data_IF_131504745573
#
_entry.id   IF_131504745573
#
_cell.length_a   1.000
_cell.length_b   1.000
_cell.length_c   1.000
_cell.angle_alpha   90.00
_cell.angle_beta   90.00
_cell.angle_gamma   90.00
#
_symmetry.space_group_name_H-M   'P 1'
#
loop_
_entity.id
_entity.type
_entity.pdbx_description
1 polymer ?
#
# COMPACT_ATOMS: atom_id res chain seq x y z
N UNK A 1 -28.15 12.96 15.73
CA UNK A 1 -27.06 13.61 15.20
C UNK A 1 -27.63 13.89 13.95
N UNK A 2 -26.73 15.38 13.73
CA UNK A 2 -26.38 16.15 12.35
C UNK A 2 -26.75 14.86 11.27
N UNK A 3 -27.54 15.01 9.84
CA UNK A 3 -27.54 14.16 8.99
C UNK A 3 -26.22 14.66 8.15
N UNK A 4 -25.79 13.11 7.00
CA UNK A 4 -24.76 13.15 6.48
C UNK A 4 -25.05 13.68 5.06
N UNK A 5 -24.09 14.57 4.52
CA UNK A 5 -23.96 15.29 3.06
C UNK A 5 -23.38 14.60 2.14
N UNK A 6 -22.59 13.34 2.89
CA UNK A 6 -21.84 12.86 1.85
C UNK A 6 -20.56 13.29 0.38
N UNK A 7 -20.11 14.67 1.35
CA UNK A 7 -19.54 15.94 0.23
C UNK A 7 -18.18 15.04 0.31
N UNK A 8 -17.86 14.71 -0.56
CA UNK A 8 -16.17 14.01 0.12
C UNK A 8 -15.47 14.23 -1.01
N UNK A 9 -14.76 15.77 -0.85
CA UNK A 9 -13.91 16.01 -1.50
C UNK A 9 -12.18 15.73 -1.61
N UNK A 10 -11.47 16.24 -2.72
CA UNK A 10 -10.15 15.27 -2.75
C UNK A 10 -9.74 15.80 -1.20
N UNK A 11 -9.53 17.29 -1.04
CA UNK A 11 -8.92 18.07 0.07
C UNK A 11 -9.50 17.31 1.17
N UNK A 12 -10.56 16.81 1.72
CA UNK A 12 -11.07 16.27 2.88
C UNK A 12 -10.79 14.89 2.90
N UNK A 13 -10.88 14.01 1.66
CA UNK A 13 -10.09 12.81 1.85
C UNK A 13 -8.56 13.00 2.02
N UNK A 14 -7.99 14.05 1.36
CA UNK A 14 -6.40 13.60 1.74
C UNK A 14 -6.26 14.33 3.55
N UNK A 15 -6.92 14.54 3.88
CA UNK A 15 -6.86 15.39 5.15
C UNK A 15 -7.04 14.13 6.35
N UNK A 16 -7.77 13.65 6.12
CA UNK A 16 -8.23 12.33 6.47
C UNK A 16 -7.35 11.24 6.97
N UNK A 17 -6.80 11.32 5.81
CA UNK A 17 -5.45 10.04 4.80
C UNK A 17 -4.64 10.60 5.94
N UNK A 18 -3.43 11.84 5.72
CA UNK A 18 -2.41 12.38 6.20
C UNK A 18 -3.06 12.02 7.85
N UNK A 19 -3.99 12.46 8.75
CA UNK A 19 -4.14 12.55 10.21
C UNK A 19 -4.95 11.47 10.69
N UNK A 20 -4.87 10.28 9.85
CA UNK A 20 -6.02 8.81 10.02
C UNK A 20 -5.36 8.74 11.40
N UNK A 21 -4.49 8.69 12.30
CA UNK A 21 -4.51 8.06 13.66
C UNK A 21 -5.19 9.25 14.74
N UNK A 22 -4.94 11.09 13.91
CA UNK A 22 -5.10 11.76 14.74
C UNK A 22 -6.14 13.15 14.68
N UNK A 23 -6.70 13.37 15.60
CA UNK A 23 -8.09 14.56 15.68
C UNK A 23 -7.21 15.58 15.20
N UNK A 24 -7.58 16.46 14.18
CA UNK A 24 -6.61 17.96 13.46
C UNK A 24 -7.03 18.92 14.74
N UNK A 25 -8.16 18.79 15.20
CA UNK A 25 -8.51 20.01 16.10
C UNK A 25 -7.77 19.89 18.02
N UNK A 26 -7.76 18.87 18.17
CA UNK A 26 -6.93 18.10 19.54
C UNK A 26 -5.67 17.49 19.18
N UNK A 27 -5.32 16.89 18.70
CA UNK A 27 -4.59 15.59 18.58
C UNK A 27 -4.84 14.23 19.36
N UNK A 28 -6.11 14.23 19.68
CA UNK A 28 -6.45 12.93 20.52
C UNK A 28 -6.61 11.93 19.24
N UNK A 29 -5.49 10.96 19.64
CA UNK A 29 -5.27 9.93 19.24
C UNK A 29 -6.22 8.65 19.03
N UNK A 30 -6.96 8.28 18.11
CA UNK A 30 -7.95 7.89 17.42
C UNK A 30 -7.85 6.09 18.53
N UNK A 31 -8.82 5.53 19.02
CA UNK A 31 -8.87 3.97 18.94
C UNK A 31 -9.66 3.29 18.50
N UNK A 32 -9.54 1.98 18.38
CA UNK A 32 -10.63 1.06 17.75
C UNK A 32 -12.01 1.02 18.07
N UNK A 33 -12.19 1.16 17.24
CA UNK A 33 -14.09 1.60 17.83
C UNK A 33 -14.68 2.99 18.02
N UNK A 34 -13.53 3.59 17.96
CA UNK A 34 -14.05 5.60 17.65
C UNK A 34 -14.98 5.79 16.53
N UNK A 35 -15.06 6.61 16.69
CA UNK A 35 -16.02 7.49 15.39
C UNK A 35 -15.23 8.71 15.22
N UNK A 36 -14.73 8.53 14.13
CA UNK A 36 -14.36 9.62 13.51
C UNK A 36 -15.48 10.51 12.24
N UNK A 37 -15.22 12.02 12.45
CA UNK A 37 -15.94 13.08 11.65
C UNK A 37 -15.22 13.68 11.04
N UNK A 38 -15.77 13.18 9.32
CA UNK A 38 -15.40 14.28 8.37
C UNK A 38 -16.15 15.36 8.19
N UNK A 39 -15.74 16.38 7.52
CA UNK A 39 -16.59 17.42 7.55
C UNK A 39 -16.23 19.00 7.53
N UNK A 40 -16.95 20.20 7.36
CA UNK A 40 -16.55 20.80 7.11
C UNK A 40 -17.11 22.29 8.37
N UNK A 41 -15.48 22.83 8.30
CA UNK A 41 -16.34 24.29 9.44
C UNK A 41 -17.22 24.99 8.87
N UNK A 42 -17.15 26.88 9.89
CA UNK A 42 -18.36 27.51 9.57
C UNK A 42 -17.84 28.27 8.18
N UNK A 43 -16.47 28.00 8.19
CA UNK A 43 -15.84 28.84 6.88
C UNK A 43 -15.20 27.68 6.02
N UNK A 44 -16.02 27.49 5.51
CA UNK A 44 -15.92 25.73 4.36
C UNK A 44 -14.55 25.06 4.68
N UNK A 45 -14.07 25.21 5.71
CA UNK A 45 -12.36 24.35 5.86
C UNK A 45 -12.69 22.62 5.93
N UNK A 46 -12.07 22.05 5.55
CA UNK A 46 -12.42 20.44 6.19
C UNK A 46 -11.47 20.16 7.75
N UNK A 47 -12.42 19.48 8.04
CA UNK A 47 -11.77 19.16 9.20
C UNK A 47 -11.95 17.03 9.43
N UNK A 48 -11.03 16.37 9.77
CA UNK A 48 -11.23 15.53 10.58
C UNK A 48 -10.96 15.29 12.04
N UNK A 49 -12.13 14.96 12.79
CA UNK A 49 -12.12 15.48 14.19
C UNK A 49 -13.06 14.13 15.04
N UNK A 50 -12.62 13.93 15.93
CA UNK A 50 -12.54 12.72 16.99
C UNK A 50 -14.48 13.31 18.00
N UNK A 51 -15.04 12.40 18.59
CA UNK A 51 -16.47 13.12 19.20
C UNK A 51 -16.51 14.37 19.66
N UNK A 52 -15.53 14.20 20.71
CA UNK A 52 -15.27 15.59 21.80
C UNK A 52 -15.32 17.36 20.81
N UNK A 53 -14.72 17.22 19.57
CA UNK A 53 -14.49 17.91 18.62
C UNK A 53 -15.44 18.43 17.58
N UNK A 54 -16.22 17.29 17.52
CA UNK A 54 -17.20 17.32 16.59
C UNK A 54 -18.11 18.34 16.21
N UNK A 55 -18.31 19.35 17.39
CA UNK A 55 -18.94 20.35 17.49
C UNK A 55 -18.73 21.86 16.40
N UNK A 56 -17.63 21.42 15.83
CA UNK A 56 -16.66 22.29 15.41
C UNK A 56 -17.14 22.17 13.68
N UNK A 57 -17.70 21.14 13.59
CA UNK A 57 -18.50 20.71 12.14
C UNK A 57 -19.88 21.53 11.97
N UNK A 58 -19.72 22.27 10.84
CA UNK A 58 -21.09 23.08 10.21
C UNK A 58 -21.48 22.03 9.47
N UNK A 59 -20.94 21.42 9.32
CA UNK A 59 -21.33 20.29 7.83
C UNK A 59 -20.46 18.96 8.15
N UNK A 60 -21.65 18.10 8.60
CA UNK A 60 -20.84 16.13 8.91
C UNK A 60 -21.19 15.66 7.40
N UNK A 61 -20.07 15.58 6.32
CA UNK A 61 -19.82 14.66 5.37
C UNK A 61 -20.10 13.19 5.64
N UNK A 62 -19.03 12.87 6.34
CA UNK A 62 -19.62 11.02 6.88
C UNK A 62 -18.66 11.52 8.41
N UNK A 63 -19.32 9.90 8.62
CA UNK A 63 -18.98 9.52 9.67
C UNK A 63 -18.38 8.54 9.65
N UNK A 64 -17.59 7.76 9.99
CA UNK A 64 -16.31 6.62 10.48
C UNK A 64 -16.24 5.57 11.24
N UNK A 65 -16.39 4.60 11.70
CA UNK A 65 -15.83 3.84 13.34
C UNK A 65 -14.13 3.79 12.86
N UNK A 66 -13.77 4.45 13.48
CA UNK A 66 -11.82 4.08 13.12
C UNK A 66 -11.62 2.77 13.54
N UNK A 67 -11.04 2.84 12.50
CA UNK A 67 -9.83 1.40 12.88
C UNK A 67 -8.34 1.24 12.17
N UNK A 68 -7.20 0.99 12.92
CA UNK A 68 -6.11 1.42 12.80
C UNK A 68 -5.83 0.78 11.39
N UNK A 69 -4.54 1.67 10.60
CA UNK A 69 -4.37 1.00 9.33
C UNK A 69 -3.71 -0.58 9.58
N UNK A 70 -3.73 -1.62 8.72
CA UNK A 70 -2.97 -3.03 8.05
C UNK A 70 -1.89 -2.72 8.01
N UNK A 71 -0.67 -1.75 7.56
CA UNK A 71 0.41 -1.11 7.88
C UNK A 71 1.02 -0.04 8.64
N UNK A 72 2.13 -0.51 9.13
CA UNK A 72 2.58 1.04 9.30
C UNK A 72 3.09 1.71 8.07
N UNK A 73 2.80 3.41 8.46
CA UNK A 73 3.94 4.67 7.58
C UNK A 73 5.24 4.62 7.91
N UNK A 74 5.63 4.59 6.67
CA UNK A 74 7.56 4.86 6.70
C UNK A 74 7.41 6.64 7.45
N UNK A 75 8.60 6.79 8.07
CA UNK A 75 8.82 8.28 8.73
C UNK A 75 9.29 9.31 6.81
N UNK A 76 8.63 10.16 7.19
CA UNK A 76 9.02 11.23 5.77
C UNK A 76 10.37 10.69 5.09
N UNK A 77 11.89 10.73 5.98
CA UNK A 77 13.06 10.79 5.43
C UNK A 77 13.03 9.45 5.64
N UNK A 78 12.21 8.49 5.29
CA UNK A 78 12.90 6.64 5.14
C UNK A 78 13.57 7.08 3.89
N UNK A 79 14.59 6.45 3.34
CA UNK A 79 15.22 6.24 2.21
C UNK A 79 14.55 5.04 1.75
N UNK A 80 13.95 4.97 0.36
CA UNK A 80 13.77 4.18 -0.22
C UNK A 80 14.39 3.64 -1.67
N UNK A 81 14.80 2.37 -2.46
CA UNK A 81 15.34 2.05 -3.23
C UNK A 81 14.31 1.47 -4.37
N UNK A 82 14.71 1.41 -5.41
CA UNK A 82 14.16 0.06 -6.57
C UNK A 82 15.15 0.42 -7.20
N UNK A 83 15.49 -0.98 -6.97
CA UNK A 83 16.74 -1.74 -8.13
C UNK A 83 15.60 -2.18 -9.79
N UNK A 84 15.91 -1.86 -10.50
CA UNK A 84 15.83 -2.14 -11.91
C UNK A 84 16.84 -2.51 -12.83
N UNK A 85 16.05 -3.66 -14.12
CA UNK A 85 17.22 -3.32 -15.55
C UNK A 85 17.03 -1.69 -15.70
N UNK A 86 18.06 -1.54 -16.53
CA UNK A 86 17.90 0.20 -17.42
C UNK A 86 16.94 0.33 -17.98
N UNK A 87 15.98 -0.71 -19.32
CA UNK A 87 15.12 -0.28 -19.82
C UNK A 87 13.68 -0.46 -18.91
N UNK A 88 13.54 -0.67 -18.00
CA UNK A 88 12.40 -0.47 -17.02
C UNK A 88 12.61 1.19 -16.07
N UNK A 89 13.88 1.63 -16.26
CA UNK A 89 14.18 2.78 -15.72
C UNK A 89 13.94 3.89 -17.59
N UNK A 90 14.35 3.17 -18.11
CA UNK A 90 13.95 4.23 -19.51
C UNK A 90 12.20 4.18 -19.95
N UNK A 91 12.04 2.77 -19.06
CA UNK A 91 10.29 2.98 -19.30
C UNK A 91 9.31 4.29 -18.18
N UNK A 92 10.34 4.04 -17.12
CA UNK A 92 9.82 5.13 -16.00
C UNK A 92 9.91 6.47 -16.60
N UNK A 93 10.73 6.83 -16.94
CA UNK A 93 11.32 8.06 -18.02
C UNK A 93 9.88 8.61 -18.89
N UNK A 94 9.96 7.44 -19.73
CA UNK A 94 9.58 7.72 -20.93
C UNK A 94 7.74 7.69 -20.44
N UNK A 95 7.44 6.91 -19.87
CA UNK A 95 5.94 7.30 -19.36
C UNK A 95 5.45 8.46 -18.76
N UNK A 96 6.55 8.85 -17.85
CA UNK A 96 6.11 9.81 -16.76
C UNK A 96 5.41 9.29 -15.56
N UNK A 97 5.34 7.91 -15.15
CA UNK A 97 4.53 7.30 -14.21
C UNK A 97 5.49 6.49 -13.64
N UNK A 98 5.24 5.28 -12.48
CA UNK A 98 5.57 4.79 -11.50
C UNK A 98 4.47 3.45 -12.30
N UNK A 99 4.79 2.11 -12.52
CA UNK A 99 4.41 0.81 -12.93
C UNK A 99 3.88 0.22 -11.43
N UNK A 100 2.80 0.21 -11.96
CA UNK A 100 2.11 -0.40 -10.23
C UNK A 100 1.64 -1.62 -11.04
N UNK A 101 2.27 -3.27 -10.86
CA UNK A 101 1.71 -4.60 -11.01
C UNK A 101 0.60 -5.11 -10.66
N UNK A 102 -0.71 -5.56 -11.19
CA UNK A 102 -1.21 -6.64 -10.36
C UNK A 102 -0.91 -7.32 -9.64
N UNK A 103 -1.66 -7.41 -8.34
CA UNK A 103 -1.13 -8.14 -7.13
C UNK A 103 -1.06 -9.92 -7.65
N UNK A 104 -1.89 -10.57 -8.47
CA UNK A 104 -2.11 -11.73 -9.29
C UNK A 104 -0.80 -12.21 -10.36
N UNK A 105 -0.07 -10.92 -10.57
CA UNK A 105 1.28 -11.13 -11.60
C UNK A 105 2.34 -11.03 -10.80
N UNK A 106 2.64 -11.07 -9.60
CA UNK A 106 3.90 -11.42 -9.29
C UNK A 106 3.99 -12.88 -8.65
N UNK A 107 5.31 -13.09 -8.94
CA UNK A 107 6.14 -14.51 -8.94
C UNK A 107 5.45 -15.37 -7.41
N UNK A 108 5.51 -14.71 -6.19
CA UNK A 108 5.31 -15.05 -4.97
C UNK A 108 3.66 -15.95 -5.10
N UNK A 109 3.40 -16.85 -5.07
CA UNK A 109 1.72 -17.24 -5.10
C UNK A 109 0.86 -16.99 -3.49
N UNK A 110 1.86 -16.60 -2.62
CA UNK A 110 0.88 -15.91 -1.32
C UNK A 110 1.20 -14.93 -1.74
N UNK A 111 1.10 -13.94 -2.31
CA UNK A 111 1.11 -12.20 -2.77
C UNK A 111 -0.76 -12.29 -2.71
N UNK A 112 -1.46 -11.62 -1.67
CA UNK A 112 -2.76 -11.56 -0.95
C UNK A 112 -3.28 -13.35 -0.65
N UNK A 113 -2.62 -14.05 -0.05
CA UNK A 113 -3.01 -15.11 0.59
C UNK A 113 -3.34 -14.70 2.10
N UNK A 114 -4.20 -15.61 2.30
CA UNK A 114 -4.85 -15.40 4.01
C UNK A 114 -3.96 -16.55 4.54
N UNK A 115 -3.13 -17.73 4.04
CA UNK A 115 -2.38 -18.50 4.62
C UNK A 115 -2.35 -19.85 4.09
N UNK A 116 -1.51 -20.73 4.58
CA UNK A 116 -1.17 -22.23 3.97
C UNK A 116 -2.48 -22.91 3.80
N UNK A 117 -2.70 -23.88 2.85
CA UNK A 117 -3.72 -24.35 2.32
C UNK A 117 -3.88 -25.79 3.79
N UNK A 118 -2.67 -26.06 4.13
CA UNK A 118 -3.00 -27.09 4.75
C UNK A 118 -3.87 -26.69 6.18
N UNK A 119 -4.01 -25.48 6.53
CA UNK A 119 -4.48 -25.00 7.61
C UNK A 119 -5.96 -23.84 7.49
N UNK A 120 -6.26 -24.63 6.36
CA UNK A 120 -7.53 -23.79 5.53
C UNK A 120 -8.81 -24.42 6.54
N UNK A 121 -8.83 -25.98 6.57
CA UNK A 121 -9.81 -26.36 7.70
C UNK A 121 -10.02 -25.19 9.05
N UNK A 122 -8.87 -24.90 9.74
CA UNK A 122 -8.94 -24.10 10.73
C UNK A 122 -9.46 -22.97 10.64
N UNK A 123 -9.30 -22.24 9.22
CA UNK A 123 -9.84 -20.56 8.96
C UNK A 123 -10.83 -20.86 8.85
N UNK A 124 -11.29 -22.03 8.04
CA UNK A 124 -12.99 -22.38 7.69
C UNK A 124 -13.92 -21.94 8.93
N UNK A 125 -13.20 -23.13 9.67
CA UNK A 125 -14.30 -23.27 11.04
C UNK A 125 -14.33 -22.09 11.81
N UNK A 126 -13.40 -21.36 11.92
CA UNK A 126 -13.15 -20.16 12.26
C UNK A 126 -14.17 -18.78 11.94
N UNK A 127 -14.39 -18.84 10.38
CA UNK A 127 -15.23 -18.18 10.16
C UNK A 127 -16.13 -18.37 9.94
N UNK A 128 -16.52 -19.80 9.90
CA UNK A 128 -18.32 -20.29 9.96
C UNK A 128 -18.85 -20.51 11.71
N UNK A 129 -18.00 -20.30 12.20
CA UNK A 129 -18.49 -20.15 13.49
C UNK A 129 -18.83 -18.41 13.86
N UNK A 130 -17.67 -17.03 13.41
CA UNK A 130 -18.50 -15.86 13.04
C UNK A 130 -19.48 -15.58 12.11
N UNK A 131 -19.64 -16.38 10.96
CA UNK A 131 -20.58 -15.87 10.77
C UNK A 131 -21.93 -16.41 10.74
N UNK A 132 -22.22 -17.53 11.35
CA UNK A 132 -23.06 -17.98 12.00
C UNK A 132 -23.65 -17.06 13.42
N UNK A 133 -22.84 -16.65 14.51
CA UNK A 133 -22.68 -15.61 15.22
C UNK A 133 -23.38 -14.43 14.57
N UNK A 134 -23.03 -14.33 13.80
CA UNK A 134 -23.34 -12.73 12.55
C UNK A 134 -24.84 -13.06 12.14
N UNK A 135 -25.23 -13.94 11.56
CA UNK A 135 -26.64 -14.31 10.95
C UNK A 135 -27.54 -14.21 12.43
N UNK A 136 -26.88 -15.62 13.80
CA UNK A 136 -27.74 -15.22 14.86
C UNK A 136 -27.95 -14.35 15.52
N UNK A 137 -27.01 -13.01 15.68
CA UNK A 137 -27.22 -12.02 16.65
C UNK A 137 -27.11 -10.64 15.49
N UNK A 138 -28.99 -10.58 14.66
CA UNK A 138 -28.71 -9.31 14.39
C UNK A 138 -28.82 -7.96 14.70
N UNK A 139 -28.99 -6.86 14.12
CA UNK A 139 -28.93 -5.56 15.07
C UNK A 139 -30.08 -5.00 15.90
N UNK A 140 -29.94 -4.69 16.49
CA UNK A 140 -31.46 -4.11 17.27
C UNK A 140 -32.56 -4.03 16.25
N UNK A 141 -33.62 -4.50 16.53
CA UNK A 141 -35.25 -4.39 15.67
C UNK A 141 -34.79 -5.23 14.74
N UNK A 142 -34.07 -6.27 14.56
CA UNK A 142 -34.27 -7.37 13.70
C UNK A 142 -34.09 -8.78 14.40
N UNK A 143 -35.16 -9.55 13.71
CA UNK A 143 -35.02 -10.88 14.43
C UNK A 143 -34.45 -11.96 13.14
N UNK A 144 -33.94 -12.67 13.99
CA UNK A 144 -33.40 -13.66 12.86
C UNK A 144 -34.52 -15.14 13.14
N UNK A 145 -35.07 -15.30 11.54
CA UNK A 145 -36.40 -16.09 11.63
C UNK A 145 -35.58 -17.19 10.76
N UNK A 146 -34.58 -17.80 10.57
CA UNK A 146 -33.66 -18.91 10.21
C UNK A 146 -33.87 -20.36 11.12
N UNK A 147 -34.01 -21.14 10.62
CA UNK A 147 -33.49 -22.58 11.04
C UNK A 147 -32.27 -22.66 11.00
N UNK A 148 -31.93 -23.57 12.00
CA UNK A 148 -30.01 -23.81 12.18
C UNK A 148 -29.73 -24.48 10.92
N UNK A 149 -30.41 -25.00 10.25
CA UNK A 149 -29.81 -25.32 8.61
C UNK A 149 -29.37 -24.40 7.65
N UNK A 150 -30.35 -23.60 7.89
CA UNK A 150 -30.79 -22.41 6.73
C UNK A 150 -29.64 -21.23 7.29
N UNK A 151 -29.01 -21.17 8.31
CA UNK A 151 -28.11 -20.32 9.05
C UNK A 151 -26.58 -21.26 8.60
N UNK A 152 -26.58 -22.69 8.58
CA UNK A 152 -25.25 -23.41 7.75
C UNK A 152 -25.41 -22.59 6.81
N UNK A 153 -26.38 -23.07 5.63
CA UNK A 153 -26.25 -22.97 4.40
C UNK A 153 -25.72 -21.20 4.25
N UNK A 154 -26.40 -20.33 4.54
CA UNK A 154 -25.65 -18.93 4.40
C UNK A 154 -24.24 -18.47 5.33
N UNK A 155 -23.96 -19.33 6.00
CA UNK A 155 -22.56 -19.11 6.35
C UNK A 155 -21.57 -19.82 5.98
N UNK A 156 -21.95 -21.05 4.79
CA UNK A 156 -21.05 -21.57 4.14
C UNK A 156 -21.44 -20.65 2.48
N UNK A 157 -22.40 -20.20 2.36
CA UNK A 157 -21.94 -19.14 1.14
C UNK A 157 -21.40 -18.19 1.46
N UNK A 158 -21.38 -17.18 2.47
CA UNK A 158 -20.51 -16.46 3.22
C UNK A 158 -18.92 -16.77 3.09
N UNK A 159 -18.67 -17.84 3.75
CA UNK A 159 -17.60 -18.46 3.30
C UNK A 159 -16.80 -18.67 2.30
N UNK A 160 -17.68 -19.12 1.09
CA UNK A 160 -17.20 -19.35 -0.63
C UNK A 160 -17.32 -17.43 -0.87
N UNK A 161 -18.20 -16.86 -0.97
CA UNK A 161 -17.88 -15.53 -1.52
C UNK A 161 -17.00 -14.95 -1.47
N UNK A 162 -16.14 -15.05 0.21
CA UNK A 162 -14.87 -14.76 1.08
C UNK A 162 -13.90 -14.52 -0.09
N UNK A 163 -14.05 -16.37 -0.06
CA UNK A 163 -12.93 -16.91 -1.24
C UNK A 163 -12.89 -16.20 -2.60
N UNK A 164 -13.90 -16.48 -3.16
CA UNK A 164 -14.13 -15.97 -5.05
C UNK A 164 -13.62 -14.10 -4.53
N UNK A 165 -14.15 -13.51 -3.32
CA UNK A 165 -13.69 -12.56 -3.24
C UNK A 165 -12.89 -11.90 -3.66
N UNK A 166 -11.62 -12.70 -2.54
CA UNK A 166 -9.91 -12.53 -2.10
C UNK A 166 -9.54 -12.69 -3.79
N UNK A 167 -9.75 -13.91 -4.95
CA UNK A 167 -9.36 -14.07 -6.18
C UNK A 167 -9.73 -12.46 -6.65
N UNK A 168 -10.62 -12.36 -6.74
CA UNK A 168 -11.29 -10.94 -7.12
C UNK A 168 -10.56 -9.77 -6.92
N UNK A 169 -10.00 -9.51 -5.28
CA UNK A 169 -9.64 -8.37 -4.77
C UNK A 169 -7.97 -8.94 -5.58
N UNK A 170 -7.13 -9.55 -5.87
CA UNK A 170 -5.84 -9.66 -6.16
C UNK A 170 -6.09 -9.00 -7.92
N UNK A 171 -7.40 -9.38 -8.80
CA UNK A 171 -6.94 -8.88 -10.00
C UNK A 171 -7.43 -7.12 -9.69
N UNK A 172 -8.39 -7.08 -8.82
CA UNK A 172 -7.88 -5.35 -8.39
C UNK A 172 -7.07 -4.87 -8.03
N UNK A 173 -6.49 -5.19 -7.33
CA UNK A 173 -5.24 -4.61 -6.65
C UNK A 173 -4.14 -4.46 -7.34
N UNK A 174 -3.49 -3.08 -7.18
CA UNK A 174 -1.57 -3.19 -8.40
C UNK A 174 -1.48 -2.20 -7.59
N UNK A 175 -0.28 -3.08 -7.16
CA UNK A 175 1.68 -2.65 -6.30
C UNK A 175 2.70 -2.23 -6.97
N UNK A 176 3.12 -1.01 -6.18
CA UNK A 176 4.48 -0.79 -6.36
C UNK A 176 5.43 -1.07 -5.50
N UNK A 177 6.27 -2.10 -5.63
CA UNK A 177 7.45 -2.40 -4.37
C UNK A 177 8.18 -1.72 -4.31
N UNK A 178 9.18 -0.66 -3.16
CA UNK A 178 10.41 -0.26 -2.60
C UNK A 178 10.76 -0.90 -1.83
N UNK A 179 12.62 -0.88 -1.43
CA UNK A 179 13.01 -1.46 -0.65
C UNK A 179 13.31 -0.33 0.58
N UNK A 180 13.38 -0.58 1.48
CA UNK A 180 13.41 0.23 2.83
C UNK A 180 15.24 0.31 3.17
N UNK A 181 16.14 1.29 3.03
CA UNK A 181 17.43 0.88 3.55
C UNK A 181 17.92 2.32 3.53
N UNK A 182 18.86 2.61 4.23
CA UNK A 182 19.54 3.47 4.79
C UNK A 182 20.91 3.61 3.56
N UNK A 183 21.32 2.53 3.42
CA UNK A 183 22.15 2.09 2.26
C UNK A 183 21.77 0.85 1.33
N UNK A 184 22.68 0.64 -0.24
CA UNK A 184 22.04 0.34 -1.30
C UNK A 184 22.44 -1.66 -0.39
N UNK A 185 21.71 -1.99 -0.84
CA UNK A 185 22.05 -3.96 -0.93
C UNK A 185 21.97 -4.42 -2.45
N UNK A 186 23.16 -5.64 -2.07
CA UNK A 186 23.75 -6.24 -2.89
C UNK A 186 23.12 -7.16 -3.09
N UNK A 187 22.03 -7.61 -2.33
CA UNK A 187 21.41 -8.78 -2.80
C UNK A 187 19.95 -8.30 -3.40
N UNK A 188 19.37 -7.48 -3.25
CA UNK A 188 18.73 -6.46 -4.16
C UNK A 188 18.88 -6.38 -5.70
N UNK A 189 20.39 -5.87 -5.37
CA UNK A 189 20.73 -5.45 -6.79
C UNK A 189 21.09 -6.63 -7.91
N UNK A 190 20.87 -8.17 -7.60
CA UNK A 190 20.73 -9.48 -7.76
C UNK A 190 19.19 -9.79 -7.86
N UNK A 191 18.59 -9.71 -6.91
CA UNK A 191 17.37 -9.78 -7.02
C UNK A 191 16.14 -9.49 -8.04
N UNK A 192 16.64 -8.12 -8.88
CA UNK A 192 16.07 -7.55 -9.17
C UNK A 192 16.17 -6.52 -10.77
N UNK A 193 17.51 -7.19 -10.97
CA UNK A 193 18.20 -6.78 -12.08
C UNK A 193 18.78 -8.22 -12.43
N UNK A 194 18.02 -8.71 -13.97
CA UNK A 194 18.39 -9.82 -14.90
C UNK A 194 19.93 -9.67 -15.56
N UNK A 195 20.32 -8.09 -15.71
CA UNK A 195 22.02 -7.98 -16.05
C UNK A 195 22.76 -6.81 -15.12
N UNK A 196 23.39 -7.15 -14.36
CA UNK A 196 23.81 -5.98 -13.30
C UNK A 196 24.58 -5.35 -14.24
N UNK A 197 25.33 -5.48 -15.45
CA UNK A 197 26.43 -4.38 -15.51
C UNK A 197 25.39 -3.23 -16.77
N UNK A 198 23.96 -3.69 -16.61
CA UNK A 198 23.05 -2.17 -17.10
C UNK A 198 21.98 -2.03 -16.02
N UNK A 199 22.35 -2.60 -14.61
CA UNK A 199 21.45 -2.17 -13.75
C UNK A 199 21.47 -0.98 -13.41
N UNK A 200 20.06 0.02 -12.69
CA UNK A 200 20.28 1.05 -12.23
C UNK A 200 18.94 0.91 -10.82
N UNK A 201 19.43 1.71 -9.98
CA UNK A 201 18.54 2.02 -8.75
C UNK A 201 18.51 3.36 -8.59
N UNK A 202 16.45 3.57 -8.38
CA UNK A 202 16.77 5.04 -7.82
C UNK A 202 16.14 5.09 -6.24
N UNK A 203 16.74 6.01 -6.07
CA UNK A 203 16.71 6.71 -4.72
C UNK A 203 15.82 7.36 -4.20
N UNK A 204 15.32 7.15 -3.61
CA UNK A 204 13.63 8.32 -2.99
C UNK A 204 13.37 8.13 -1.87
N UNK A 205 12.86 9.22 -1.11
CA UNK A 205 12.00 9.13 0.12
C UNK A 205 10.93 8.75 0.10
N UNK A 206 9.90 8.26 1.15
CA UNK A 206 9.07 7.89 1.75
C UNK A 206 7.74 9.47 1.21
N UNK A 207 8.53 10.63 1.46
CA UNK A 207 7.88 11.85 1.54
C UNK A 207 7.66 12.26 0.27
N UNK A 208 9.00 11.94 -0.75
CA UNK A 208 9.05 12.23 -2.22
C UNK A 208 8.25 11.50 -2.87
N UNK A 209 8.31 10.10 -2.84
CA UNK A 209 7.14 9.01 -3.29
C UNK A 209 5.59 9.82 -3.67
N UNK A 210 5.63 10.21 -1.72
CA UNK A 210 3.83 10.58 -1.61
C UNK A 210 3.46 11.69 -2.34
N UNK A 211 4.89 12.62 -2.36
CA UNK A 211 4.41 14.23 -3.11
C UNK A 211 4.08 14.02 -4.76
N UNK A 212 5.32 12.52 -5.35
CA UNK A 212 5.33 12.67 -6.57
C UNK A 212 3.96 12.17 -7.10
N UNK A 213 3.64 11.04 -6.30
CA UNK A 213 1.81 10.42 -6.69
C UNK A 213 1.02 11.20 -6.57
N UNK A 214 1.12 12.40 -6.58
CA UNK A 214 0.18 13.90 -6.34
C UNK A 214 -0.98 13.78 -4.48
N UNK A 215 -0.09 13.44 -3.94
CA UNK A 215 -0.31 12.97 -2.56
C UNK A 215 -2.08 12.26 -2.23
N UNK A 216 -2.74 11.20 -3.32
CA UNK A 216 -3.59 10.67 -3.54
C UNK A 216 -3.86 9.96 -2.66
N UNK A 217 -5.15 10.25 -1.88
CA UNK A 217 -5.46 9.76 -1.06
C UNK A 217 -6.38 8.12 -1.18
N UNK A 218 -6.35 7.78 -2.66
CA UNK A 218 -6.59 6.58 -3.21
C UNK A 218 -5.53 5.55 -3.34
N UNK A 219 -3.94 5.97 -2.96
CA UNK A 219 -3.17 5.25 -2.66
C UNK A 219 -2.19 5.47 -1.45
N UNK A 220 -2.24 3.94 -1.06
CA UNK A 220 -1.78 3.81 -0.04
C UNK A 220 -0.72 3.49 -0.23
N UNK A 221 0.62 3.57 0.94
CA UNK A 221 1.95 3.83 1.04
C UNK A 221 2.45 2.82 2.52
N UNK A 222 2.74 2.08 2.19
CA UNK A 222 3.21 1.54 3.61
C UNK A 222 4.24 0.37 3.91
N UNK A 223 4.85 -0.17 4.96
CA UNK A 223 5.69 -1.65 5.26
C UNK A 223 4.91 -2.24 5.28
N UNK A 224 5.73 -3.68 4.26
CA UNK A 224 5.33 -5.10 4.81
C UNK A 224 5.53 -5.24 6.06
N UNK A 225 4.25 -6.11 6.72
CA UNK A 225 4.20 -6.72 7.80
C UNK A 225 5.01 -9.00 7.58
N UNK A 226 6.10 -9.12 7.90
CA UNK A 226 6.70 -10.41 7.85
C UNK A 226 5.61 -11.59 8.88
N UNK A 227 5.02 -12.23 8.45
CA UNK A 227 4.46 -12.76 9.68
C UNK A 227 4.80 -14.93 9.29
N UNK A 228 5.15 -15.16 10.24
CA UNK A 228 4.76 -16.38 10.27
C UNK A 228 3.64 -17.33 9.76
N UNK A 229 2.98 -17.44 8.52
CA UNK A 229 1.91 -18.09 8.03
C UNK A 229 1.46 -19.77 8.50
N UNK A 230 2.62 -20.06 9.01
CA UNK A 230 2.41 -21.28 9.74
C UNK A 230 1.41 -21.67 10.37
N UNK A 231 1.72 -20.13 11.71
CA UNK A 231 1.70 -20.43 13.08
C UNK A 231 0.32 -19.02 12.94
N UNK A 232 0.18 -18.43 11.83
CA UNK A 232 -0.91 -17.53 12.03
C UNK A 232 -1.49 -17.25 10.65
N UNK A 233 -2.55 -16.44 10.16
CA UNK A 233 -2.99 -15.78 8.94
C UNK A 233 -3.06 -14.38 8.47
N UNK A 234 -2.96 -13.73 7.41
CA UNK A 234 -3.47 -12.84 7.33
C UNK A 234 -4.71 -12.20 7.07
N UNK A 235 -5.40 -11.48 8.10
CA UNK A 235 -6.44 -10.67 8.01
C UNK A 235 -6.91 -10.52 6.61
N UNK A 236 -8.42 -10.79 6.25
CA UNK A 236 -8.83 -10.10 5.03
C UNK A 236 -8.62 -8.58 4.65
N UNK A 237 -8.49 -8.14 5.21
CA UNK A 237 -7.95 -6.33 4.42
C UNK A 237 -6.59 -6.06 4.96
N UNK A 238 -5.61 -7.46 4.90
CA UNK A 238 -3.79 -7.42 5.30
C UNK A 238 -3.61 -8.02 4.26
N UNK A 239 -4.66 -8.77 3.69
CA UNK A 239 -3.58 -9.90 2.67
C UNK A 239 -2.01 -8.85 2.01
N UNK A 240 -2.62 -7.82 1.51
CA UNK A 240 -1.52 -7.24 0.77
C UNK A 240 -0.81 -6.40 1.63
N UNK A 241 -0.77 -6.26 2.92
CA UNK A 241 0.38 -5.87 3.42
C UNK A 241 1.13 -6.88 4.55
N UNK A 242 1.25 -8.76 4.17
CA UNK A 242 1.63 -9.12 5.15
C UNK A 242 2.28 -9.82 3.92
N UNK A 243 3.71 -10.73 4.29
CA UNK A 243 4.57 -11.30 3.37
C UNK A 243 4.97 -12.49 4.54
N UNK A 244 5.39 -13.42 3.77
CA UNK A 244 6.14 -14.75 4.44
C UNK A 244 7.48 -13.98 4.88
N UNK A 245 7.53 -14.89 6.48
CA UNK A 245 8.86 -14.57 6.70
C UNK A 245 10.24 -14.27 6.14
N UNK A 246 10.21 -15.65 5.21
CA UNK A 246 11.31 -15.68 4.58
C UNK A 246 11.78 -14.35 3.55
N UNK A 247 10.99 -13.26 3.48
CA UNK A 247 11.42 -12.36 2.11
C UNK A 247 11.91 -10.69 3.59
N UNK A 248 12.25 -11.32 4.61
CA UNK A 248 11.74 -10.12 6.01
C UNK A 248 12.96 -9.08 5.20
N UNK A 249 14.08 -9.89 4.39
CA UNK A 249 15.37 -9.32 4.03
C UNK A 249 15.02 -7.65 3.00
N UNK A 250 13.53 -8.04 2.59
CA UNK A 250 13.55 -6.62 1.45
C UNK A 250 12.72 -6.22 1.86
N UNK A 251 12.55 -5.62 4.00
CA UNK A 251 12.47 -4.56 3.99
C UNK A 251 10.96 -3.59 3.54
N UNK A 252 10.41 -4.75 2.54
CA UNK A 252 9.64 -4.11 1.41
C UNK A 252 8.54 -3.11 2.16
N UNK A 253 8.26 -1.99 1.06
CA UNK A 253 7.61 -0.59 1.26
C UNK A 253 6.53 -0.27 0.03
N UNK A 254 5.64 -0.77 -0.13
CA UNK A 254 4.74 -0.44 -1.08
C UNK A 254 3.76 0.29 -1.19
N UNK A 255 3.13 0.95 -2.45
CA UNK A 255 2.45 2.20 -2.87
C UNK A 255 1.13 0.70 -3.25
N UNK A 256 0.15 0.87 -3.32
CA UNK A 256 -1.33 0.20 -3.43
C UNK A 256 -2.40 1.02 -3.98
N UNK A 257 -3.02 0.86 -5.25
CA UNK A 257 -4.29 1.26 -5.47
C UNK A 257 -5.19 -0.17 -5.80
N UNK A 258 -6.31 0.36 -5.32
CA UNK A 258 -7.42 -0.76 -5.50
C UNK A 258 -8.37 -0.04 -6.86
N UNK A 259 -8.51 -0.73 -7.96
CA UNK A 259 -9.17 -0.16 -9.47
C UNK A 259 -10.15 -1.91 -9.37
N UNK A 260 -11.39 -1.71 -9.18
CA UNK A 260 -12.31 -2.02 -9.67
C UNK A 260 -13.18 -2.37 -10.68
N UNK A 261 -12.07 -1.37 -11.80
CA UNK A 261 -13.00 -1.59 -13.16
C UNK A 261 -11.62 -1.86 -14.59
N UNK A 262 -10.48 -1.52 -13.73
CA UNK A 262 -9.73 -2.21 -14.89
C UNK A 262 -9.56 -3.91 -15.00
N UNK A 263 -9.15 -4.14 -15.95
CA UNK A 263 -9.10 -5.33 -16.34
C UNK A 263 -7.63 -5.88 -17.14
N UNK A 264 -6.55 -4.80 -16.71
CA UNK A 264 -5.06 -4.61 -17.07
C UNK A 264 -4.28 -5.33 -16.13
N UNK A 265 -3.24 -5.85 -16.63
CA UNK A 265 -2.28 -6.89 -16.04
C UNK A 265 -1.54 -5.30 -15.02
N UNK A 266 -1.49 -4.36 -15.03
CA UNK A 266 -0.76 -3.24 -14.59
C UNK A 266 -1.21 -1.65 -14.72
N UNK A 267 -0.81 -0.92 -14.28
CA UNK A 267 -1.11 0.19 -14.00
C UNK A 267 -0.12 1.42 -14.46
N UNK A 268 -0.55 2.39 -15.37
CA UNK A 268 1.07 3.27 -15.40
C UNK A 268 0.09 4.38 -14.52
N UNK A 269 0.66 5.07 -13.14
CA UNK A 269 -0.25 6.16 -12.59
C UNK A 269 1.00 7.17 -12.82
N UNK A 270 0.37 8.26 -13.26
CA UNK A 270 1.49 9.41 -13.65
C UNK A 270 2.70 10.03 -11.83
N UNK A 271 3.10 10.61 -12.60
CA UNK A 271 4.31 10.37 -10.83
C UNK A 271 5.47 12.19 -11.48
N UNK A 272 5.30 12.76 -10.66
CA UNK A 272 6.36 13.90 -10.73
C UNK A 272 7.81 13.54 -10.75
N UNK A 273 8.12 13.09 -11.64
CA UNK A 273 9.93 12.57 -12.06
C UNK A 273 10.95 13.03 -11.21
N UNK A 274 10.39 14.17 -11.12
CA UNK A 274 11.62 15.65 -10.81
C UNK A 274 11.87 15.57 -9.18
N UNK A 275 10.40 15.11 -8.44
CA UNK A 275 10.03 14.90 -6.90
C UNK A 275 10.73 13.41 -7.08
N UNK A 276 10.02 12.38 -7.61
CA UNK A 276 10.22 11.02 -7.30
C UNK A 276 12.10 10.66 -7.39
N UNK A 277 12.54 11.10 -8.11
CA UNK A 277 13.88 10.54 -8.49
C UNK A 277 14.83 11.69 -7.70
N UNK A 278 15.09 10.79 -6.28
CA UNK A 278 16.31 11.77 -5.63
C UNK A 278 17.63 11.86 -6.40
N UNK A 279 17.98 10.46 -6.71
CA UNK A 279 19.65 9.89 -6.75
C UNK A 279 19.48 8.56 -8.21
N UNK A 280 20.26 8.29 -8.70
CA UNK A 280 20.22 7.38 -9.92
C UNK A 280 21.46 6.94 -9.81
N UNK A 281 21.64 5.59 -9.04
CA UNK A 281 22.94 4.42 -8.74
C UNK A 281 23.09 3.67 -9.70
N UNK A 282 23.96 3.59 -10.52
CA UNK A 282 24.50 2.57 -11.78
C UNK A 282 25.32 1.47 -10.68
N UNK A 283 24.93 -0.15 -10.98
CA UNK A 283 25.22 -0.77 -10.70
C UNK A 283 26.85 -1.09 -10.31
N UNK A 284 27.26 -1.71 -9.34
CA UNK A 284 28.55 -1.97 -8.96
C UNK A 284 29.97 -2.58 -10.25
N UNK A 285 28.36 -3.58 -11.17
CA UNK A 285 28.70 -4.48 -12.22
C UNK A 285 28.85 -3.37 -13.38
N UNK A 286 28.58 -1.70 -13.04
CA UNK A 286 28.15 -1.38 -14.62
C UNK A 286 29.63 -0.93 -15.01
N UNK A 287 29.93 -0.72 -16.50
CA UNK A 287 31.21 0.00 -17.25
C UNK A 287 30.93 1.45 -16.86
N UNK A 288 32.42 2.03 -16.71
CA UNK A 288 32.25 3.26 -16.73
C UNK A 288 31.52 3.95 -17.74
N UNK A 289 31.64 3.88 -19.01
CA UNK A 289 30.16 4.62 -20.20
C UNK A 289 28.82 4.13 -19.63
N UNK A 290 28.49 3.83 -18.87
CA UNK A 290 27.28 3.13 -18.71
C UNK A 290 26.65 4.61 -17.50
N UNK A 291 27.42 4.96 -16.69
CA UNK A 291 27.06 6.59 -16.29
C UNK A 291 26.85 7.67 -17.42
N UNK A 292 27.68 8.01 -18.58
CA UNK A 292 27.70 8.86 -19.86
C UNK A 292 26.27 8.17 -20.15
N UNK A 293 25.54 7.40 -20.47
CA UNK A 293 24.41 6.79 -21.07
C UNK A 293 23.25 6.84 -19.91
N UNK A 294 23.82 6.63 -18.59
CA UNK A 294 22.45 7.24 -18.03
C UNK A 294 21.80 8.59 -18.34
N UNK A 295 23.36 9.55 -17.95
CA UNK A 295 23.22 11.07 -18.37
C UNK A 295 22.55 11.76 -19.36
N UNK A 296 23.28 10.73 -20.00
CA UNK A 296 22.47 11.48 -21.64
C UNK A 296 20.99 11.43 -21.94
N UNK A 297 20.35 9.69 -21.07
CA UNK A 297 18.79 9.69 -21.37
C UNK A 297 18.54 10.05 -19.89
N UNK A 298 18.86 10.68 -19.11
CA UNK A 298 18.06 11.79 -17.94
C UNK A 298 18.01 12.95 -18.41
N UNK A 299 18.89 13.84 -19.36
CA UNK A 299 19.01 14.82 -19.93
C UNK A 299 17.83 14.79 -21.01
N UNK A 300 17.43 13.35 -21.93
CA UNK A 300 16.90 13.32 -23.02
C UNK A 300 15.70 13.64 -22.45
N UNK A 301 15.11 13.31 -21.12
CA UNK A 301 13.82 13.17 -20.75
C UNK A 301 13.56 14.35 -19.48
N UNK A 302 14.26 15.30 -19.89
CA UNK A 302 14.54 16.92 -19.02
C UNK A 302 14.35 16.38 -17.35
N UNK A 303 15.29 15.14 -16.78
CA UNK A 303 14.81 14.81 -15.30
C UNK A 303 16.79 15.33 -14.88
N UNK A 304 16.88 16.03 -14.25
CA UNK A 304 18.07 16.71 -13.61
C UNK A 304 18.25 15.78 -12.09
N UNK A 305 18.80 14.95 -12.48
CA UNK A 305 19.05 13.73 -11.49
C UNK A 305 20.71 13.55 -11.17
N UNK A 306 21.09 13.25 -9.74
CA UNK A 306 22.34 13.07 -9.59
C UNK A 306 22.58 11.85 -10.19
N UNK A 307 23.76 11.32 -11.13
CA UNK A 307 23.93 9.88 -11.38
C UNK A 307 25.28 9.15 -10.66
N UNK A 308 25.70 8.56 -9.15
CA UNK A 308 26.20 7.93 -8.72
C UNK A 308 26.61 6.38 -9.25
N UNK A 309 27.87 5.89 -8.92
CA UNK A 309 27.91 4.54 -8.81
C UNK A 309 27.81 4.33 -7.80
N UNK A 310 27.55 2.80 -7.39
CA UNK A 310 27.17 1.91 -6.29
C UNK A 310 28.72 2.07 -5.39
N UNK A 311 28.40 2.37 -3.95
CA UNK A 311 29.32 2.74 -3.17
C UNK A 311 30.07 1.09 -2.74
N UNK A 312 29.43 -0.01 -3.44
CA UNK A 312 30.00 -1.53 -2.93
C UNK A 312 31.24 -1.51 -4.10
N UNK A 313 31.66 -1.15 -5.11
CA UNK A 313 33.15 -0.56 -5.60
C UNK A 313 33.89 0.27 -4.82
N UNK A 314 33.87 0.66 -3.61
CA UNK A 314 35.00 1.67 -2.96
C UNK A 314 35.97 0.32 -2.58
N UNK A 315 37.33 0.50 -2.81
CA UNK A 315 38.27 -0.36 -2.63
C UNK A 315 38.81 -0.01 -0.84
N UNK A 316 39.01 -1.49 -0.80
CA UNK A 316 39.19 -1.86 0.76
C UNK A 316 40.59 -1.41 1.15
N UNK A 317 41.09 -0.63 2.26
CA UNK A 317 42.56 -0.96 2.79
C UNK A 317 42.55 -2.27 3.29
N UNK A 318 43.86 -2.89 3.68
CA UNK A 318 44.44 -4.01 4.10
C UNK A 318 45.63 -4.03 4.96
#
# INVERSE_FOLDING_TARGET
MQKMTHRLTLELRRLASENHDHCVSCNYQFKEGDTSHLGYCKSNVPLYVCDACSKQLKETAIRHYFSPRPYSVPEPSSKLWRYMDFTKYVSLLSSGGLYFARANCFEDTFEGAKGLKRNKARWDDYYLKFFRAAIENPPKGYECKLSNSEIDEQAQKLLRDMEVGGEYHRKRTFISCWHASEHESEAMWRLYSSFLSNAVAVRTSYESLYMALGQNPSISIGRIEYIDMKESYAGVNDVFWRKRKYFEHEREVRAIVTDFESQEIGKIIPCDLSVLIEEVFVSPKAPSWFVDLVNDVNDKYSVKVKVSSSELIEEPFF
#
